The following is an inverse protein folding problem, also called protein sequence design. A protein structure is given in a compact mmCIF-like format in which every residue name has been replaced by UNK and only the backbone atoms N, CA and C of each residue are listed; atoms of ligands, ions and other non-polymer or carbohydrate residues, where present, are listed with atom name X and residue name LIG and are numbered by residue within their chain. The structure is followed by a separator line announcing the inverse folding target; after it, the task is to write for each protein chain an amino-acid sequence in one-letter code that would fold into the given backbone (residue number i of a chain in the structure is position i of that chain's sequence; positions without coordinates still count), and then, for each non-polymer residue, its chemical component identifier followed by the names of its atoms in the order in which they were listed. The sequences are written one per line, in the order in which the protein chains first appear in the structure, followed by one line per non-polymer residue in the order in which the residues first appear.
data_IF_128336851536
#
_entry.id   IF_128336851536
#
_cell.length_a   1.000
_cell.length_b   1.000
_cell.length_c   1.000
_cell.angle_alpha   90.00
_cell.angle_beta   90.00
_cell.angle_gamma   90.00
#
_symmetry.space_group_name_H-M   'P 1'
#
loop_
_entity.id
_entity.type
_entity.pdbx_description
1 polymer ?
#
# COMPACT_ATOMS: atom_id res chain seq x y z
N UNK A 1 3.35 18.31 -4.23
CA UNK A 1 3.67 17.69 -5.29
C UNK A 1 2.77 16.11 -4.93
N UNK A 2 1.91 15.67 -5.27
CA UNK A 2 0.86 14.32 -5.61
C UNK A 2 1.93 12.74 -5.21
N UNK A 3 0.83 12.12 -4.83
CA UNK A 3 2.10 10.50 -4.54
C UNK A 3 1.93 10.34 -5.91
N UNK A 4 1.33 10.35 -6.83
CA UNK A 4 1.53 9.77 -8.07
C UNK A 4 2.37 10.56 -8.70
N UNK A 5 2.75 11.70 -8.68
CA UNK A 5 4.19 12.69 -9.22
C UNK A 5 5.60 12.24 -8.36
N UNK A 6 5.08 12.15 -7.32
CA UNK A 6 6.41 12.02 -6.50
C UNK A 6 7.17 10.45 -6.78
N UNK A 7 6.54 9.56 -6.86
CA UNK A 7 6.40 8.44 -7.42
C UNK A 7 7.05 7.89 -8.98
N UNK A 8 7.23 9.18 -9.84
CA UNK A 8 7.77 9.09 -11.19
C UNK A 8 9.36 9.89 -10.81
N UNK A 9 10.26 8.95 -11.51
CA UNK A 9 11.59 9.02 -11.30
C UNK A 9 12.11 10.38 -11.27
N UNK A 10 11.77 11.09 -11.66
CA UNK A 10 12.14 12.65 -11.36
C UNK A 10 11.77 13.35 -10.38
N UNK A 11 10.67 13.14 -9.91
CA UNK A 11 9.46 13.15 -8.39
C UNK A 11 10.64 12.65 -7.49
N UNK A 12 10.70 10.92 -7.30
CA UNK A 12 11.43 10.23 -6.60
C UNK A 12 12.79 10.60 -6.29
N UNK A 13 13.68 11.01 -7.20
CA UNK A 13 14.84 11.92 -6.76
C UNK A 13 14.60 13.22 -6.34
N UNK A 14 13.80 13.73 -6.29
CA UNK A 14 13.55 15.03 -5.60
C UNK A 14 13.41 14.92 -4.20
N UNK A 15 12.61 14.18 -3.99
CA UNK A 15 12.01 13.59 -2.47
C UNK A 15 13.48 12.86 -1.99
N UNK A 16 13.55 11.89 -2.62
CA UNK A 16 15.11 11.18 -1.78
C UNK A 16 16.26 12.36 -1.71
N UNK A 17 16.07 13.20 -2.06
CA UNK A 17 17.21 14.03 -2.08
C UNK A 17 17.14 15.15 -1.09
N UNK A 18 16.24 15.16 -0.21
CA UNK A 18 15.51 15.97 0.55
C UNK A 18 15.51 15.03 2.08
N UNK A 19 16.13 14.93 3.17
CA UNK A 19 16.09 13.82 4.07
C UNK A 19 15.23 14.41 5.01
N UNK A 20 13.84 15.43 4.81
CA UNK A 20 13.12 15.45 5.67
C UNK A 20 11.88 15.11 4.94
N UNK A 21 11.72 14.93 3.27
CA UNK A 21 10.77 13.79 2.69
C UNK A 21 11.40 12.08 2.60
N UNK A 22 12.31 12.02 2.53
CA UNK A 22 12.70 11.32 2.18
C UNK A 22 12.07 9.90 2.45
N UNK A 23 11.68 9.00 1.75
CA UNK A 23 11.43 7.42 2.67
C UNK A 23 12.35 6.52 2.31
N UNK A 24 11.92 5.62 3.34
CA UNK A 24 12.93 4.60 3.40
C UNK A 24 12.49 3.26 3.32
N UNK A 25 12.44 3.29 1.80
CA UNK A 25 12.09 2.22 0.88
C UNK A 25 13.34 1.21 0.69
N UNK A 26 14.59 1.27 0.98
CA UNK A 26 15.51 0.37 1.04
C UNK A 26 16.37 0.33 -0.69
N UNK A 27 15.77 1.70 -1.27
CA UNK A 27 16.25 1.69 -2.49
C UNK A 27 17.88 3.13 -2.03
N UNK A 28 18.79 2.86 -2.94
CA UNK A 28 19.83 3.97 -2.55
C UNK A 28 19.14 5.03 -3.20
N UNK A 29 19.33 6.73 -2.04
CA UNK A 29 19.73 7.81 -2.53
C UNK A 29 20.77 8.63 -3.35
N UNK A 30 20.23 9.40 -4.05
CA UNK A 30 21.28 10.38 -5.23
C UNK A 30 22.35 10.60 -4.37
N UNK A 31 22.40 10.79 -3.35
CA UNK A 31 23.50 11.24 -2.37
C UNK A 31 24.22 9.88 -2.01
N UNK A 32 24.20 8.87 -2.19
CA UNK A 32 25.02 8.24 -1.88
C UNK A 32 24.42 6.91 -0.61
N UNK A 33 23.32 8.02 0.64
CA UNK A 33 22.75 7.36 1.66
C UNK A 33 22.39 6.50 1.87
N UNK A 34 22.23 5.83 2.43
CA UNK A 34 21.08 4.54 2.74
C UNK A 34 19.84 4.89 3.31
N UNK A 35 18.74 4.56 2.18
CA UNK A 35 17.21 4.52 2.64
C UNK A 35 16.82 3.14 3.49
N UNK A 36 17.75 2.47 3.81
CA UNK A 36 17.32 0.91 5.00
C UNK A 36 17.23 2.22 6.38
N UNK A 37 15.49 1.48 6.41
CA UNK A 37 15.07 2.12 8.21
C UNK A 37 15.57 0.49 9.13
N UNK A 38 15.54 1.01 10.13
CA UNK A 38 15.49 0.14 11.49
C UNK A 38 14.67 -1.48 10.79
N UNK A 39 14.95 -2.23 10.83
CA UNK A 39 14.05 -3.35 11.50
C UNK A 39 12.55 -3.04 11.92
N UNK A 40 11.66 -3.46 11.34
CA UNK A 40 10.44 -3.41 11.90
C UNK A 40 9.91 -3.90 12.98
N UNK A 41 10.64 -5.19 13.54
CA UNK A 41 10.32 -6.03 14.33
C UNK A 41 10.86 -5.40 15.86
N UNK A 42 11.77 -3.76 15.65
CA UNK A 42 12.12 -3.16 16.95
C UNK A 42 10.38 -2.49 17.21
N UNK A 43 9.92 -2.30 16.30
CA UNK A 43 8.73 -1.48 16.64
C UNK A 43 7.62 -2.31 17.61
N UNK A 44 7.32 -3.52 17.24
CA UNK A 44 5.88 -3.98 18.16
C UNK A 44 6.57 -5.61 17.74
N UNK A 45 6.58 -6.20 18.54
CA UNK A 45 6.55 -7.85 18.55
C UNK A 45 5.79 -8.69 17.45
N UNK A 46 4.38 -8.35 16.99
CA UNK A 46 3.72 -8.73 16.11
C UNK A 46 4.17 -8.20 15.02
N UNK A 47 5.66 -7.51 14.54
CA UNK A 47 6.02 -8.28 13.39
C UNK A 47 6.99 -9.31 13.31
N UNK A 48 7.64 -9.47 13.89
CA UNK A 48 8.18 -10.45 14.07
C UNK A 48 7.54 -12.08 14.07
N UNK A 49 6.50 -12.08 15.23
CA UNK A 49 5.46 -12.84 15.11
C UNK A 49 5.22 -13.12 13.49
N UNK A 50 4.51 -12.50 12.86
CA UNK A 50 4.55 -12.03 11.64
C UNK A 50 5.62 -13.10 10.56
N UNK A 51 6.99 -12.75 10.68
CA UNK A 51 7.89 -13.12 10.19
C UNK A 51 8.05 -15.01 9.79
N UNK A 52 7.75 -15.07 11.68
CA UNK A 52 7.96 -16.23 11.87
C UNK A 52 6.64 -17.01 11.39
N UNK A 53 6.05 -16.82 11.50
CA UNK A 53 4.36 -17.63 11.27
C UNK A 53 4.69 -17.29 9.28
N UNK A 54 4.85 -16.95 8.17
CA UNK A 54 5.34 -16.59 7.03
C UNK A 54 6.58 -17.69 6.69
N UNK A 55 7.54 -18.04 7.34
CA UNK A 55 8.53 -18.60 7.26
C UNK A 55 8.32 -20.33 7.94
N UNK A 56 7.25 -20.57 8.55
CA UNK A 56 7.12 -21.39 9.11
C UNK A 56 6.11 -22.37 8.07
N UNK A 57 6.89 -22.86 8.08
CA UNK A 57 6.81 -24.56 7.07
C UNK A 57 5.35 -25.59 7.30
N UNK A 58 5.01 -25.59 8.92
CA UNK A 58 4.33 -26.10 9.27
C UNK A 58 2.72 -25.38 9.13
N UNK A 59 3.01 -23.96 9.14
CA UNK A 59 1.04 -23.45 8.76
C UNK A 59 0.98 -23.35 7.41
N UNK A 60 0.24 -24.17 7.36
CA UNK A 60 -1.01 -25.14 6.42
C UNK A 60 -2.24 -23.69 6.68
N UNK A 61 -2.47 -22.89 5.22
CA UNK A 61 -4.05 -21.90 5.18
C UNK A 61 -4.82 -22.78 5.66
N UNK A 62 -6.35 -22.47 5.21
CA UNK A 62 -7.18 -23.12 5.81
C UNK A 62 -7.86 -23.14 4.33
N UNK A 63 -8.55 -24.33 3.60
CA UNK A 63 -9.37 -24.48 2.73
C UNK A 63 -10.01 -23.28 2.05
N UNK A 64 -10.49 -22.06 3.14
CA UNK A 64 -11.06 -21.23 2.87
C UNK A 64 -10.08 -20.17 2.65
N UNK A 65 -9.14 -19.93 3.07
CA UNK A 65 -7.98 -18.59 2.50
C UNK A 65 -7.45 -18.85 0.96
N UNK A 66 -7.19 -20.37 0.90
CA UNK A 66 -6.80 -21.23 -0.43
C UNK A 66 -8.03 -20.63 -1.56
N UNK A 67 -9.25 -20.70 -1.21
CA UNK A 67 -10.35 -20.76 -2.05
C UNK A 67 -10.35 -18.59 -2.38
N UNK A 68 -10.46 -18.39 -1.39
CA UNK A 68 -10.72 -16.38 -1.35
C UNK A 68 -9.27 -15.85 -1.90
N UNK A 69 -8.16 -16.82 -1.88
CA UNK A 69 -6.49 -16.32 -2.74
C UNK A 69 -7.03 -16.57 -3.94
N UNK A 70 -7.27 -17.93 -4.46
CA UNK A 70 -7.07 -18.54 -5.98
C UNK A 70 -8.40 -17.58 -6.19
N UNK A 71 -10.19 -16.97 -5.78
CA UNK A 71 -10.27 -16.32 -6.36
C UNK A 71 -10.01 -14.94 -6.78
N UNK A 72 -9.50 -14.32 -6.00
CA UNK A 72 -8.83 -12.76 -5.91
C UNK A 72 -7.35 -13.08 -7.46
N UNK A 73 -6.36 -14.05 -6.94
CA UNK A 73 -5.64 -14.41 -8.45
C UNK A 73 -6.26 -14.88 -9.77
N UNK A 74 -7.47 -14.71 -9.60
CA UNK A 74 -8.12 -15.07 -11.14
C UNK A 74 -8.63 -13.92 -11.40
N UNK A 75 -9.67 -13.37 -10.48
CA UNK A 75 -9.89 -11.98 -10.81
C UNK A 75 -9.21 -11.04 -11.68
N UNK A 76 -8.11 -11.31 -10.54
CA UNK A 76 -7.10 -9.95 -10.70
C UNK A 76 -6.46 -10.28 -12.26
N UNK A 77 -5.84 -11.57 -12.98
CA UNK A 77 -5.58 -12.32 -14.17
C UNK A 77 -6.99 -12.01 -14.89
N UNK A 78 -8.21 -11.00 -15.26
CA UNK A 78 -8.94 -10.99 -15.88
C UNK A 78 -8.58 -9.71 -16.58
N UNK A 79 -7.60 -8.85 -15.85
CA UNK A 79 -7.20 -7.13 -16.04
C UNK A 79 -7.10 -7.05 -16.75
N UNK A 80 -6.66 -7.74 -18.10
CA UNK A 80 -6.39 -7.43 -19.41
C UNK A 80 -7.72 -7.74 -20.07
N UNK A 81 -8.76 -8.29 -20.18
CA UNK A 81 -9.94 -8.60 -21.32
C UNK A 81 -10.90 -7.32 -20.89
N UNK A 82 -10.67 -6.53 -19.39
CA UNK A 82 -12.20 -5.22 -19.47
C UNK A 82 -11.57 -4.21 -19.47
N UNK A 83 -10.99 -3.54 -21.26
CA UNK A 83 -10.95 -2.27 -21.21
C UNK A 83 -11.85 -1.46 -20.68
N UNK A 84 -13.17 -1.25 -20.41
CA UNK A 84 -14.42 -0.89 -20.32
C UNK A 84 -14.86 -0.31 -18.76
N UNK A 85 -14.63 -0.66 -17.74
CA UNK A 85 -14.85 -0.43 -16.28
C UNK A 85 -13.74 -0.45 -15.35
N UNK A 86 -12.78 0.36 -15.75
CA UNK A 86 -12.07 1.08 -14.08
C UNK A 86 -12.66 0.96 -12.93
N UNK A 87 -13.54 1.20 -12.61
CA UNK A 87 -14.04 1.33 -11.12
C UNK A 87 -14.88 0.10 -11.03
N UNK A 88 -15.47 -0.36 -12.08
CA UNK A 88 -15.98 -1.68 -11.29
C UNK A 88 -14.80 -3.24 -11.01
N UNK A 89 -13.98 -3.02 -11.77
CA UNK A 89 -12.24 -3.55 -11.63
C UNK A 89 -11.80 -3.81 -10.19
N UNK A 90 -11.69 -2.18 -10.01
CA UNK A 90 -10.89 -2.16 -8.56
C UNK A 90 -11.77 -2.57 -7.19
N UNK A 91 -13.46 -2.04 -7.21
CA UNK A 91 -14.18 -2.83 -6.61
C UNK A 91 -14.49 -3.85 -6.33
N UNK A 92 -14.03 -5.03 -7.50
CA UNK A 92 -14.26 -6.34 -7.58
C UNK A 92 -13.10 -7.12 -6.47
N UNK A 93 -11.81 -6.06 -7.03
CA UNK A 93 -10.32 -6.61 -6.02
C UNK A 93 -10.71 -5.72 -4.34
N UNK A 94 -11.12 -4.98 -4.29
CA UNK A 94 -11.81 -4.64 -2.93
C UNK A 94 -12.30 -5.71 -2.50
N UNK A 95 -13.39 -5.86 -2.85
CA UNK A 95 -14.42 -6.62 -2.49
C UNK A 95 -13.90 -8.38 -1.93
N UNK A 96 -12.42 -8.59 -2.68
CA UNK A 96 -12.07 -9.72 -2.59
C UNK A 96 -11.24 -9.52 -1.30
N UNK A 97 -10.47 -8.72 -1.38
CA UNK A 97 -9.16 -8.00 -0.29
C UNK A 97 -10.06 -8.19 1.01
N UNK A 98 -11.38 -7.94 1.13
CA UNK A 98 -12.37 -7.57 2.26
C UNK A 98 -12.42 -8.85 2.89
N UNK A 99 -12.50 -9.98 2.06
CA UNK A 99 -12.56 -11.36 2.77
C UNK A 99 -11.58 -12.07 3.58
N UNK A 100 -10.63 -11.50 2.49
CA UNK A 100 -9.20 -12.18 3.01
C UNK A 100 -8.66 -11.59 4.31
N UNK A 101 -9.02 -10.32 4.53
CA UNK A 101 -8.28 -9.26 5.58
C UNK A 101 -9.10 -9.31 6.37
N UNK A 102 -10.72 -9.46 6.13
CA UNK A 102 -11.81 -9.57 7.10
C UNK A 102 -12.02 -8.33 7.90
N UNK A 103 -11.71 -6.96 6.83
CA UNK A 103 -11.80 -5.40 7.04
C UNK A 103 -12.19 -4.93 5.57
N UNK A 104 -13.13 -3.60 6.73
CA UNK A 104 -13.37 -3.07 5.10
C UNK A 104 -12.20 -2.00 4.52
N UNK A 105 -12.14 -2.61 3.09
CA UNK A 105 -11.70 -1.67 2.15
C UNK A 105 -12.20 -0.40 1.41
N UNK A 106 -12.06 0.43 1.95
CA UNK A 106 -13.00 1.43 1.01
C UNK A 106 -12.11 2.79 0.27
N UNK A 107 -12.78 3.24 -0.45
CA UNK A 107 -12.07 4.27 -1.11
C UNK A 107 -12.56 5.73 -0.32
N UNK A 108 -11.30 6.67 -0.20
CA UNK A 108 -11.16 7.76 0.60
C UNK A 108 -10.38 8.82 0.03
N UNK A 109 -10.88 9.96 -0.28
CA UNK A 109 -10.22 10.93 -1.16
C UNK A 109 -9.03 11.72 0.53
N UNK A 110 -8.01 12.04 0.18
CA UNK A 110 -6.95 12.99 0.68
C UNK A 110 -7.51 14.21 0.95
N UNK A 111 -7.25 15.00 1.99
CA UNK A 111 -7.55 16.27 1.74
C UNK A 111 -7.32 17.09 0.77
N UNK A 112 -6.24 16.94 0.41
CA UNK A 112 -5.37 17.41 -1.12
C UNK A 112 -6.68 17.12 -2.68
N UNK A 113 -6.93 16.29 -2.57
CA UNK A 113 -8.23 15.54 -3.37
C UNK A 113 -7.88 14.11 -4.33
N UNK A 114 -6.53 14.25 -3.76
CA UNK A 114 -5.66 12.50 -3.87
C UNK A 114 -6.62 11.62 -3.97
N UNK A 115 -6.30 10.40 -4.67
CA UNK A 115 -7.30 9.56 -3.84
C UNK A 115 -6.49 7.95 -4.14
N UNK A 116 -6.14 7.15 -3.55
CA UNK A 116 -5.76 6.20 -3.51
C UNK A 116 -6.73 4.95 -4.01
N UNK A 117 -6.94 3.48 -4.29
CA UNK A 117 -7.26 3.02 -4.86
C UNK A 117 -8.15 1.99 -3.78
N UNK A 118 -7.40 1.91 -2.87
CA UNK A 118 -8.52 1.63 -1.76
C UNK A 118 -7.08 1.92 0.02
N UNK A 119 -8.18 2.08 1.03
CA UNK A 119 -7.82 2.20 2.37
C UNK A 119 -8.27 1.39 3.43
N UNK A 120 -7.54 0.98 4.51
CA UNK A 120 -8.55 0.47 5.57
C UNK A 120 -8.08 1.35 6.75
N UNK A 121 -9.00 1.67 7.55
CA UNK A 121 -8.80 2.54 8.54
C UNK A 121 -9.33 2.39 9.88
N UNK A 122 -8.69 2.49 10.76
CA UNK A 122 -9.14 2.11 12.34
C UNK A 122 -9.37 3.20 13.47
N UNK A 123 -10.85 3.04 14.09
CA UNK A 123 -10.77 4.48 15.17
C UNK A 123 -10.30 4.03 16.36
N UNK A 124 -9.29 4.56 16.65
CA UNK A 124 -8.44 4.43 17.87
C UNK A 124 -9.09 5.80 18.64
N UNK A 125 -10.06 5.44 19.89
CA UNK A 125 -10.03 6.55 20.27
C UNK A 125 -10.99 7.77 19.90
N UNK A 126 -10.43 9.32 19.72
CA UNK A 126 -11.19 10.37 19.03
C UNK A 126 -10.09 10.28 17.52
N UNK A 127 -8.92 9.44 17.13
CA UNK A 127 -8.44 9.89 16.07
C UNK A 127 -8.62 8.68 15.05
N UNK A 128 -8.62 9.08 14.03
CA UNK A 128 -8.59 7.99 12.72
C UNK A 128 -7.67 7.49 11.94
N UNK A 129 -6.93 6.49 12.14
CA UNK A 129 -6.09 6.14 11.72
C UNK A 129 -6.03 5.27 10.27
N UNK A 130 -5.25 5.82 9.48
CA UNK A 130 -4.81 4.60 7.82
C UNK A 130 -3.78 3.69 8.67
N UNK A 131 -4.00 2.63 8.25
CA UNK A 131 -3.23 1.42 8.70
C UNK A 131 -2.83 0.71 7.59
N UNK A 132 -3.81 0.57 6.12
CA UNK A 132 -3.57 0.12 4.65
C UNK A 132 -3.83 1.12 3.82
N UNK A 133 -2.82 1.13 3.15
CA UNK A 133 -3.40 1.81 1.39
C UNK A 133 -2.71 0.44 0.54
N UNK A 134 -3.89 0.61 -0.97
CA UNK A 134 -3.71 0.01 -1.65
C UNK A 134 -3.70 1.18 -3.12
N UNK A 135 -2.67 0.62 -3.96
CA UNK A 135 -2.61 1.00 -5.35
C UNK A 135 -2.30 -0.10 -6.14
N UNK A 136 -3.14 0.01 -7.19
CA UNK A 136 -4.12 -0.72 -8.40
C UNK A 136 -3.12 -0.54 -9.51
N UNK A 137 -2.11 -1.19 -10.14
CA UNK A 137 -1.94 -1.17 -11.41
C UNK A 137 -2.34 -2.42 -12.46
N UNK A 138 -2.39 -1.63 -13.83
CA UNK A 138 -3.05 -2.83 -14.68
C UNK A 138 -1.59 -3.70 -15.39
N UNK A 139 -0.96 -2.84 -15.55
CA UNK A 139 0.59 -3.69 -15.87
C UNK A 139 2.18 -2.69 -14.79
N UNK A 140 2.58 -3.26 -15.37
CA UNK A 140 3.97 -2.76 -14.55
C UNK A 140 4.49 -1.50 -15.61
N UNK A 141 4.58 -0.41 -14.93
CA UNK A 141 5.00 0.98 -15.24
C UNK A 141 4.19 1.78 -15.61
N UNK A 142 2.94 1.37 -15.28
CA UNK A 142 1.63 2.14 -16.13
C UNK A 142 1.30 3.56 -15.48
N UNK A 143 1.31 4.68 -15.72
CA UNK A 143 1.26 6.07 -15.64
C UNK A 143 3.03 6.42 -15.38
N UNK A 144 4.01 5.56 -15.57
CA UNK A 144 5.42 5.71 -15.34
C UNK A 144 5.56 5.97 -13.69
N UNK A 145 4.64 5.12 -12.66
CA UNK A 145 4.69 5.44 -11.06
C UNK A 145 5.27 4.41 -11.11
N UNK A 146 5.92 4.49 -10.02
CA UNK A 146 6.16 3.16 -9.14
C UNK A 146 4.92 2.64 -7.81
N UNK A 147 4.54 1.68 -8.02
CA UNK A 147 3.07 1.78 -7.24
C UNK A 147 3.75 1.74 -5.35
N UNK A 148 4.84 0.85 -5.33
CA UNK A 148 5.10 1.03 -3.95
C UNK A 148 5.63 2.76 -3.36
N UNK A 149 6.15 3.05 -4.19
CA UNK A 149 6.86 4.89 -3.73
C UNK A 149 5.49 5.32 -3.66
N UNK A 150 4.41 5.40 -4.70
CA UNK A 150 3.31 6.01 -4.33
C UNK A 150 2.44 5.64 -3.44
N UNK A 151 2.09 4.14 -3.04
CA UNK A 151 1.82 4.08 -1.60
C UNK A 151 2.72 4.74 -0.18
N UNK A 152 3.85 4.45 -0.21
CA UNK A 152 5.12 5.22 0.71
C UNK A 152 4.33 6.41 0.67
N UNK A 153 4.38 7.35 0.21
CA UNK A 153 4.00 8.77 0.02
C UNK A 153 2.53 8.83 -0.11
N UNK A 154 1.80 8.33 0.27
CA UNK A 154 0.17 8.22 0.35
C UNK A 154 0.24 8.06 1.59
N UNK A 155 0.62 6.97 2.40
CA UNK A 155 0.50 6.88 3.63
C UNK A 155 1.77 7.80 4.59
N UNK A 156 2.62 8.34 4.01
CA UNK A 156 3.30 9.23 4.79
C UNK A 156 2.47 11.02 5.24
N UNK A 157 1.55 11.24 4.02
CA UNK A 157 0.37 12.05 3.64
C UNK A 157 -0.68 12.03 5.18
N UNK A 158 -1.11 10.58 4.84
CA UNK A 158 -1.91 9.98 5.99
C UNK A 158 -1.85 10.36 7.48
N UNK A 159 -0.51 10.38 8.03
CA UNK A 159 0.08 9.86 8.92
C UNK A 159 0.63 11.62 9.49
N UNK A 160 0.79 12.25 8.70
CA UNK A 160 1.04 14.17 9.09
C UNK A 160 0.03 14.55 9.13
N UNK A 161 -1.14 14.19 8.42
CA UNK A 161 -2.75 14.93 8.99
C UNK A 161 -2.65 14.94 10.32
N UNK A 162 -2.61 13.62 10.87
CA UNK A 162 -2.91 12.76 12.49
C UNK A 162 -2.25 14.14 13.00
N UNK A 163 -1.07 14.49 12.97
CA UNK A 163 -0.24 15.22 13.77
C UNK A 163 -0.49 16.66 13.85
N UNK A 164 -1.28 17.19 13.37
CA UNK A 164 -1.83 18.70 13.34
C UNK A 164 -3.18 18.77 13.89
N UNK A 165 -4.28 17.91 14.52
CA UNK A 165 -5.14 17.78 15.46
C UNK A 165 -5.00 17.97 17.15
#
# INVERSE_FOLDING_TARGET
MTPSEGAKSTGYRKIQGDDAQAIYDGRRAPNGLSTIGPPIQIFHPIFDDFIHLVNDPDVQPSANDLKNVQELMYFASEVGRMEERHDGHNEGLRTRLRRILQAEVHEEPNPDGTKPDGVITLQIGDARITFLILELKRELGEGGCDPTTQVGLSMKRSWIDLSVG
#
